data_IF_369580529483
#
_entry.id   IF_369580529483
#
_cell.length_a   1.000
_cell.length_b   1.000
_cell.length_c   1.000
_cell.angle_alpha   90.00
_cell.angle_beta   90.00
_cell.angle_gamma   90.00
#
_symmetry.space_group_name_H-M   'P 1'
#
loop_
_entity.id
_entity.type
_entity.pdbx_description
1 polymer ?
#
# COMPACT_ATOMS: atom_id res chain seq x y z
N UNK A 1 2.16 14.17 14.25
CA UNK A 1 1.25 14.90 13.20
C UNK A 1 1.77 14.78 11.81
N UNK A 2 0.94 13.78 10.77
CA UNK A 2 1.54 14.24 9.61
C UNK A 2 1.39 15.53 9.34
N UNK A 3 1.75 16.60 8.72
CA UNK A 3 1.40 17.61 8.46
C UNK A 3 1.07 18.12 6.72
N UNK A 4 1.50 16.98 5.96
CA UNK A 4 1.13 16.65 4.49
C UNK A 4 1.06 15.49 4.34
N UNK A 5 -0.51 15.01 4.06
CA UNK A 5 -0.74 13.82 3.34
C UNK A 5 -0.67 13.80 1.82
N UNK A 6 -0.89 15.02 1.30
CA UNK A 6 -0.61 15.16 0.05
C UNK A 6 0.77 15.53 -0.74
N UNK A 7 1.58 15.50 -1.54
CA UNK A 7 2.70 15.32 -2.35
C UNK A 7 2.30 15.58 -3.58
N UNK A 8 3.10 16.54 -4.51
CA UNK A 8 3.42 16.61 -6.31
C UNK A 8 4.08 15.23 -6.39
N UNK A 9 3.78 14.15 -7.09
CA UNK A 9 4.89 12.89 -7.31
C UNK A 9 5.80 13.31 -8.39
N UNK A 10 5.84 14.21 -8.95
CA UNK A 10 6.45 14.21 -9.92
C UNK A 10 7.73 15.69 -9.48
N UNK A 11 7.12 16.35 -8.90
CA UNK A 11 8.27 17.15 -7.68
C UNK A 11 8.73 16.25 -6.78
N UNK A 12 8.34 15.68 -6.41
CA UNK A 12 8.73 14.51 -4.92
C UNK A 12 9.81 13.87 -5.45
N UNK A 13 9.86 13.09 -7.04
CA UNK A 13 10.53 12.12 -8.24
C UNK A 13 11.54 12.65 -8.38
N UNK A 14 11.30 14.01 -9.30
CA UNK A 14 12.49 14.97 -9.36
C UNK A 14 13.25 15.52 -8.25
N UNK A 15 13.22 15.48 -7.17
CA UNK A 15 13.52 16.21 -5.71
C UNK A 15 14.36 14.87 -5.11
N UNK A 16 14.11 13.63 -5.96
CA UNK A 16 14.69 12.43 -4.96
C UNK A 16 14.34 12.51 -3.41
N UNK A 17 13.04 13.34 -3.16
CA UNK A 17 12.70 13.67 -1.62
C UNK A 17 12.39 12.13 -0.72
N UNK A 18 12.57 12.09 0.39
CA UNK A 18 12.03 10.96 1.02
C UNK A 18 10.73 11.59 2.55
N UNK A 19 9.99 10.62 2.55
CA UNK A 19 8.89 10.43 3.28
C UNK A 19 8.80 9.42 4.35
N UNK A 20 8.90 9.61 5.72
CA UNK A 20 8.53 8.05 6.28
C UNK A 20 7.33 8.80 7.48
N UNK A 21 6.80 7.29 7.90
CA UNK A 21 6.14 7.56 8.79
C UNK A 21 5.47 7.13 9.57
N UNK A 22 4.70 7.01 10.85
CA UNK A 22 3.57 5.68 11.65
C UNK A 22 2.24 6.59 11.51
N UNK A 23 1.39 5.68 11.01
CA UNK A 23 -0.37 6.17 10.81
C UNK A 23 -0.48 4.97 11.54
N UNK A 24 -1.44 5.24 12.54
CA UNK A 24 -2.26 4.34 12.61
C UNK A 24 -3.51 3.75 12.06
N UNK A 25 -3.70 2.29 12.74
CA UNK A 25 -4.52 1.58 11.58
C UNK A 25 -5.78 2.25 11.57
N UNK A 26 -6.91 3.17 12.65
CA UNK A 26 -7.54 3.60 12.62
C UNK A 26 -7.90 4.99 11.63
N UNK A 27 -7.08 5.20 11.15
CA UNK A 27 -6.80 6.51 9.71
C UNK A 27 -7.49 6.05 8.35
N UNK A 28 -7.28 4.61 7.90
CA UNK A 28 -7.39 4.21 6.99
C UNK A 28 -9.13 3.43 7.23
N UNK A 29 -10.05 4.15 6.59
CA UNK A 29 -11.39 4.07 6.50
C UNK A 29 -11.92 2.06 6.13
N UNK A 30 -11.24 2.36 4.95
CA UNK A 30 -11.38 1.02 3.80
C UNK A 30 -10.29 0.20 4.39
N UNK A 31 -9.49 0.42 4.93
CA UNK A 31 -8.89 -0.83 5.46
C UNK A 31 -9.44 -1.45 7.04
N UNK A 32 -10.17 -0.36 7.71
CA UNK A 32 -10.69 -0.54 8.96
C UNK A 32 -11.73 -1.64 8.61
N UNK A 33 -12.94 -1.46 7.49
CA UNK A 33 -14.23 -2.36 7.27
C UNK A 33 -14.20 -3.68 7.10
N UNK A 34 -12.30 -4.34 7.11
CA UNK A 34 -11.75 -5.53 6.85
C UNK A 34 -11.29 -6.10 8.01
N UNK A 35 -11.00 -5.43 9.00
CA UNK A 35 -9.82 -6.22 10.15
C UNK A 35 -10.92 -6.19 11.26
N UNK A 36 -10.78 -7.57 12.08
CA UNK A 36 -11.29 -7.57 13.53
C UNK A 36 -10.88 -6.49 14.29
N UNK A 37 -10.03 -5.31 14.04
CA UNK A 37 -9.45 -4.58 14.94
C UNK A 37 -8.74 -3.55 14.32
N UNK A 38 -8.69 -2.56 14.75
CA UNK A 38 -8.50 -1.31 14.09
C UNK A 38 -6.81 -0.91 15.06
N UNK A 39 -6.72 -2.01 15.77
CA UNK A 39 -5.48 -1.66 16.80
C UNK A 39 -4.39 -1.99 16.05
N UNK A 40 -3.17 -1.10 15.89
CA UNK A 40 -1.67 -1.19 15.01
C UNK A 40 -1.71 0.19 14.44
N UNK A 41 -0.17 0.29 13.70
CA UNK A 41 -0.10 1.28 13.16
C UNK A 41 1.23 0.36 11.92
N UNK A 42 0.48 1.46 11.02
CA UNK A 42 1.01 1.25 9.46
C UNK A 42 2.61 2.01 9.58
N UNK A 43 3.68 1.81 9.35
CA UNK A 43 5.05 1.91 9.42
C UNK A 43 4.94 2.28 7.91
N UNK A 44 5.71 3.33 7.48
CA UNK A 44 5.65 3.34 5.75
C UNK A 44 6.90 4.28 5.38
N UNK A 45 7.70 4.34 4.12
CA UNK A 45 8.81 4.95 3.58
C UNK A 45 8.10 4.96 1.92
N UNK A 46 7.63 6.22 1.69
CA UNK A 46 8.10 6.81 0.36
C UNK A 46 8.97 7.44 0.18
N UNK A 47 9.76 7.33 -1.20
CA UNK A 47 10.54 7.80 -1.85
C UNK A 47 10.69 7.89 -3.21
N UNK A 48 11.15 9.34 -3.58
CA UNK A 48 10.90 9.61 -5.19
C UNK A 48 12.42 9.23 -5.82
N UNK A 49 12.33 9.12 -7.36
CA UNK A 49 13.43 9.21 -7.48
C UNK A 49 13.49 8.93 -9.13
N UNK A 50 14.67 8.58 -10.01
CA UNK A 50 14.33 7.94 -11.17
C UNK A 50 14.91 6.45 -11.29
N UNK A 51 14.17 5.80 -12.50
CA UNK A 51 14.56 4.43 -12.91
C UNK A 51 14.21 4.28 -14.22
N UNK A 52 15.26 3.61 -15.30
CA UNK A 52 15.22 3.80 -16.55
C UNK A 52 15.47 4.92 -17.16
N UNK A 53 15.57 5.68 -16.65
CA UNK A 53 14.95 7.41 -17.15
C UNK A 53 13.44 7.93 -16.98
N UNK A 54 12.56 7.42 -16.18
CA UNK A 54 11.45 7.46 -15.80
C UNK A 54 10.94 7.84 -14.12
N UNK A 55 10.34 8.98 -13.81
CA UNK A 55 10.25 9.43 -11.89
C UNK A 55 9.86 8.79 -12.07
N UNK A 56 10.16 7.92 -10.80
CA UNK A 56 9.13 7.03 -9.62
C UNK A 56 9.50 6.93 -8.93
N UNK A 57 8.21 6.31 -7.84
CA UNK A 57 7.56 6.67 -6.12
C UNK A 57 8.36 5.20 -5.94
N UNK A 58 8.99 5.42 -4.99
CA UNK A 58 9.31 3.42 -4.12
C UNK A 58 8.44 3.89 -2.74
N UNK A 59 7.79 3.02 -2.79
CA UNK A 59 7.01 2.86 -1.18
C UNK A 59 6.76 1.36 -0.66
N UNK A 60 7.72 1.59 0.43
CA UNK A 60 7.50 0.43 0.98
C UNK A 60 7.00 0.52 2.61
N UNK A 61 5.74 -0.42 2.75
CA UNK A 61 5.04 -0.19 4.00
C UNK A 61 5.69 -2.01 4.77
N UNK A 62 4.94 -1.91 6.29
CA UNK A 62 5.74 -2.65 7.35
C UNK A 62 4.25 -2.34 8.17
N UNK A 63 3.29 -3.06 8.28
CA UNK A 63 1.97 -3.41 8.95
C UNK A 63 1.38 -4.59 9.67
N UNK A 64 1.08 -4.51 10.85
CA UNK A 64 0.55 -6.05 11.30
C UNK A 64 -0.88 -5.57 11.40
N UNK A 65 -1.64 -6.60 10.73
CA UNK A 65 -3.46 -6.51 11.00
C UNK A 65 -3.90 -7.31 11.60
N UNK A 66 -4.94 -7.71 11.94
CA UNK A 66 -5.87 -8.39 12.35
C UNK A 66 -6.95 -9.06 11.63
N UNK A 67 -6.90 -10.18 10.90
CA UNK A 67 -8.17 -10.51 10.19
C UNK A 67 -8.81 -11.69 10.78
N UNK A 68 -9.82 -11.80 10.21
CA UNK A 68 -10.73 -13.03 10.61
C UNK A 68 -10.32 -14.20 9.79
N UNK A 69 -10.40 -15.32 10.37
CA UNK A 69 -9.95 -16.75 9.07
C UNK A 69 -11.53 -17.37 9.13
N UNK A 70 -11.25 -17.20 7.30
CA UNK A 70 -12.79 -17.38 6.83
C UNK A 70 -13.02 -19.02 6.72
N UNK A 71 -11.97 -19.90 7.66
CA UNK A 71 -12.19 -21.17 7.84
C UNK A 71 -12.53 -21.41 9.62
N UNK A 72 -11.93 -21.23 10.21
CA UNK A 72 -12.44 -20.93 11.67
C UNK A 72 -13.23 -20.35 12.51
N UNK A 73 -12.94 -19.18 11.94
CA UNK A 73 -13.90 -17.75 12.17
C UNK A 73 -12.83 -16.92 13.02
N UNK A 74 -11.81 -17.35 13.38
CA UNK A 74 -11.04 -16.86 14.82
C UNK A 74 -10.34 -15.91 14.36
N UNK A 75 -9.75 -14.85 15.06
CA UNK A 75 -8.99 -13.57 14.65
C UNK A 75 -7.61 -14.19 14.62
N UNK A 76 -6.74 -13.59 13.58
CA UNK A 76 -5.28 -13.66 13.29
C UNK A 76 -4.52 -12.20 13.07
N UNK A 77 -3.19 -12.77 13.58
CA UNK A 77 -2.67 -11.69 13.20
C UNK A 77 -1.37 -11.87 11.61
N UNK A 78 -1.46 -11.12 10.82
CA UNK A 78 -1.69 -11.09 9.57
C UNK A 78 -0.20 -10.14 9.06
N UNK A 79 1.12 -10.07 9.07
CA UNK A 79 2.20 -9.27 8.95
C UNK A 79 2.50 -9.04 7.66
N UNK A 80 2.27 -7.51 7.24
CA UNK A 80 2.54 -6.79 5.47
C UNK A 80 3.91 -6.73 5.40
N UNK A 81 4.24 -6.91 4.59
CA UNK A 81 5.52 -6.07 4.09
C UNK A 81 5.45 -6.07 2.95
N UNK A 82 5.67 -4.62 1.86
CA UNK A 82 4.90 -4.41 0.85
C UNK A 82 6.32 -3.64 0.44
N UNK A 83 7.04 -3.94 -0.90
CA UNK A 83 7.75 -3.47 -2.09
C UNK A 83 7.13 -2.91 -3.09
N UNK A 84 6.81 -1.51 -3.46
CA UNK A 84 6.47 -1.37 -5.04
C UNK A 84 7.34 -0.17 -5.43
N UNK A 85 7.46 -0.36 -6.74
CA UNK A 85 8.05 0.60 -7.07
C UNK A 85 6.68 1.09 -8.41
N UNK A 86 6.57 2.22 -8.39
CA UNK A 86 5.51 3.04 -9.22
C UNK A 86 5.67 3.85 -10.24
N UNK A 87 6.19 3.92 -11.56
CA UNK A 87 6.50 5.00 -12.17
C UNK A 87 5.40 5.87 -12.56
N UNK A 88 5.74 7.05 -12.82
CA UNK A 88 4.97 8.09 -12.75
C UNK A 88 4.65 8.38 -14.66
N UNK A 89 3.66 8.11 -15.02
CA UNK A 89 3.47 8.98 -16.26
C UNK A 89 2.81 9.97 -16.20
N UNK A 90 3.38 11.19 -17.47
CA UNK A 90 3.21 12.58 -16.89
C UNK A 90 1.55 12.93 -17.69
N UNK A 91 1.22 11.86 -18.60
CA UNK A 91 -0.40 12.31 -19.09
C UNK A 91 -1.20 11.12 -18.99
N UNK A 92 -2.35 10.48 -19.80
CA UNK A 92 -2.84 9.38 -19.78
C UNK A 92 -2.39 8.72 -21.16
N UNK A 93 -1.76 9.52 -21.85
CA UNK A 93 -1.01 8.98 -23.00
C UNK A 93 0.12 8.13 -23.41
N UNK A 94 0.83 8.83 -22.40
CA UNK A 94 2.14 8.22 -21.96
C UNK A 94 1.73 6.99 -21.20
N UNK A 95 1.25 7.00 -19.89
CA UNK A 95 0.57 5.59 -19.31
C UNK A 95 0.07 4.80 -20.28
N UNK A 96 -1.07 4.91 -21.24
CA UNK A 96 -1.86 4.07 -22.15
C UNK A 96 -0.51 3.84 -22.83
N UNK A 97 0.29 4.18 -23.50
CA UNK A 97 1.75 3.86 -24.44
C UNK A 97 2.30 2.51 -23.55
N UNK A 98 2.97 3.24 -22.43
CA UNK A 98 3.58 2.31 -21.39
C UNK A 98 2.80 0.93 -20.77
N UNK A 99 1.14 0.95 -20.62
CA UNK A 99 0.47 -0.21 -20.11
C UNK A 99 0.24 -0.73 -21.47
N UNK A 100 0.44 -0.74 -23.10
CA UNK A 100 0.60 -1.22 -24.29
C UNK A 100 1.96 -1.99 -24.55
N UNK A 101 2.96 -1.52 -24.18
CA UNK A 101 3.92 -1.91 -24.21
C UNK A 101 4.54 -2.53 -23.28
N UNK A 102 3.99 -2.27 -22.24
CA UNK A 102 4.35 -3.77 -20.63
C UNK A 102 3.12 -3.95 -20.16
N UNK A 103 2.14 -4.58 -20.54
CA UNK A 103 0.62 -4.64 -20.08
C UNK A 103 0.76 -5.14 -18.06
N UNK A 104 2.47 -5.41 -17.78
CA UNK A 104 2.37 -5.78 -16.05
C UNK A 104 2.58 -4.57 -15.26
N UNK A 105 3.04 -3.59 -16.14
CA UNK A 105 3.74 -1.72 -15.44
C UNK A 105 2.70 -1.36 -14.52
N UNK A 106 2.80 -1.71 -13.36
CA UNK A 106 2.21 -0.62 -12.44
C UNK A 106 2.72 0.36 -12.46
N UNK A 107 2.16 1.43 -13.67
CA UNK A 107 2.83 2.50 -13.57
C UNK A 107 1.48 3.55 -13.36
N UNK A 108 1.47 4.82 -12.46
CA UNK A 108 0.56 6.20 -11.88
C UNK A 108 0.83 7.35 -12.92
N UNK A 109 -0.32 7.53 -13.06
CA UNK A 109 -0.81 9.23 -14.11
C UNK A 109 -0.34 9.89 -13.08
N UNK A 110 0.84 11.25 -13.06
CA UNK A 110 0.88 12.04 -12.38
C UNK A 110 -0.07 13.43 -12.24
N UNK A 111 -0.91 12.68 -10.70
CA UNK A 111 -1.42 14.09 -10.24
C UNK A 111 -1.09 15.56 -9.66
N UNK A 112 -1.15 16.16 -10.26
CA UNK A 112 -0.78 17.80 -9.19
C UNK A 112 -1.02 17.48 -7.95
N UNK A 113 -1.82 16.27 -7.34
CA UNK A 113 -1.58 16.45 -5.36
C UNK A 113 -1.73 14.92 -5.10
N UNK A 114 -0.87 13.76 -4.60
CA UNK A 114 -1.27 12.63 -5.11
C UNK A 114 -1.82 12.40 -3.19
N UNK A 115 -2.37 11.93 -2.73
CA UNK A 115 -2.92 11.30 -1.38
C UNK A 115 -1.77 10.43 -1.21
N UNK A 116 -0.46 10.60 -0.16
CA UNK A 116 0.08 9.29 0.34
C UNK A 116 -0.61 8.82 1.34
N UNK A 117 -1.41 8.93 2.08
CA UNK A 117 -2.30 7.47 2.79
C UNK A 117 -3.20 7.24 2.10
N UNK A 118 -4.05 7.60 1.13
CA UNK A 118 -4.81 6.87 0.32
C UNK A 118 -4.22 6.07 -0.74
N UNK A 119 -2.99 6.26 -1.07
CA UNK A 119 -2.28 5.20 -1.80
C UNK A 119 -1.48 4.22 -0.65
N UNK A 120 -1.07 4.37 0.35
CA UNK A 120 -0.89 3.33 1.21
C UNK A 120 -1.68 2.03 1.77
N UNK A 121 -3.39 3.07 2.00
CA UNK A 121 -4.36 1.82 2.36
C UNK A 121 -4.67 1.13 0.63
N UNK A 122 -4.75 1.59 -0.10
CA UNK A 122 -4.62 1.09 -1.34
C UNK A 122 -3.62 -0.27 -1.67
N UNK A 123 -2.42 -0.31 -1.67
CA UNK A 123 -1.65 -0.77 -1.67
C UNK A 123 -1.69 -2.06 -0.83
N UNK A 124 -2.31 -1.43 0.95
CA UNK A 124 -2.22 -2.26 1.61
C UNK A 124 -3.54 -3.54 1.22
N UNK A 125 -4.48 -3.15 0.72
CA UNK A 125 -5.39 -3.56 0.16
C UNK A 125 -5.46 -4.97 -0.88
N UNK A 126 -4.84 -4.21 -1.64
CA UNK A 126 -4.32 -5.19 -3.00
C UNK A 126 -3.77 -6.06 -2.62
N UNK A 127 -2.36 -6.23 -1.02
CA UNK A 127 -2.00 -7.07 -0.64
C UNK A 127 -2.38 -8.31 0.13
N UNK A 128 -4.01 -7.54 0.63
CA UNK A 128 -4.71 -8.78 1.72
C UNK A 128 -4.72 -10.16 0.81
N UNK A 129 -5.07 -10.82 0.97
CA UNK A 129 -5.66 -12.32 0.67
C UNK A 129 -6.99 -12.30 0.40
N UNK A 130 -7.33 -12.70 -0.76
CA UNK A 130 -8.45 -12.74 -0.94
C UNK A 130 -9.60 -13.25 -0.01
N UNK A 131 -8.72 -14.84 0.12
CA UNK A 131 -9.47 -15.67 1.55
C UNK A 131 -8.48 -15.63 2.71
N UNK A 132 -8.35 -14.65 3.78
CA UNK A 132 -7.92 -14.71 4.74
C UNK A 132 -8.01 -16.05 5.78
N UNK A 133 -6.85 -16.80 5.89
CA UNK A 133 -6.95 -18.23 6.85
C UNK A 133 -5.74 -17.92 7.36
N UNK A 134 -5.34 -18.69 8.59
CA UNK A 134 -4.08 -19.38 9.02
C UNK A 134 -3.33 -19.99 8.45
N UNK A 135 -1.98 -20.65 8.23
CA UNK A 135 -1.21 -21.20 7.58
C UNK A 135 -2.13 -22.50 8.08
N UNK A 136 -1.21 -23.34 6.97
CA UNK A 136 -2.51 -24.83 6.70
C UNK A 136 -1.85 -25.95 7.80
N UNK A 137 -3.20 -26.16 8.82
CA UNK A 137 -2.75 -26.67 9.97
C UNK A 137 -2.64 -26.18 11.51
N UNK A 138 -2.84 -24.56 11.43
CA UNK A 138 -3.11 -23.53 12.74
C UNK A 138 -4.43 -23.25 12.58
N UNK A 139 -5.53 -23.70 11.95
CA UNK A 139 -7.15 -23.60 12.12
C UNK A 139 -7.48 -24.65 12.81
N UNK A 140 -7.15 -24.72 14.05
CA UNK A 140 -7.56 -25.67 15.49
C UNK A 140 -7.01 -25.05 16.98
N UNK A 141 -8.66 -24.71 17.81
CA UNK A 141 -8.88 -25.02 18.61
C UNK A 141 -9.19 -23.57 19.16
N UNK A 142 -10.32 -23.34 19.28
CA UNK A 142 -11.34 -24.10 20.55
C UNK A 142 -12.82 -23.99 19.92
N UNK A 143 -13.27 -25.37 19.68
CA UNK A 143 -14.46 -26.21 19.78
C UNK A 143 -14.70 -26.97 20.79
N UNK A 144 -14.45 -26.90 22.44
CA UNK A 144 -15.05 -27.59 22.99
C UNK A 144 -16.04 -26.76 23.88
#
# INVERSE_FOLDING_TARGET
MLARSTVDPLRFAHASESITGKVPLAKFDRLVDGLVSDQGKVQFRLQGGADSGRPVLRLQIDAAVTLRCQYCLEPYRHELRIERVLPLARNEAELARWERDDPLLDALLAVPSLDVLALIEDEILLSLPVAPRHLDGDCGGVGA
#
